data_IF_388216813029
#
_entry.id   IF_388216813029
#
_cell.length_a   1.000
_cell.length_b   1.000
_cell.length_c   1.000
_cell.angle_alpha   90.00
_cell.angle_beta   90.00
_cell.angle_gamma   90.00
#
_symmetry.space_group_name_H-M   'P 1'
#
loop_
_entity.id
_entity.type
_entity.pdbx_description
1 polymer ?
#
# COMPACT_ATOMS: atom_id res chain seq x y z
N UNK A 1 1.64 -9.20 -12.88
CA UNK A 1 -0.03 -9.39 -12.46
C UNK A 1 -0.07 -9.84 -11.22
N UNK A 2 -1.02 -9.03 -9.80
CA UNK A 2 -0.97 -9.43 -8.93
C UNK A 2 -1.28 -10.85 -8.29
N UNK A 3 -0.63 -11.57 -7.33
CA UNK A 3 -0.81 -12.56 -6.99
C UNK A 3 -1.92 -13.30 -6.57
N UNK A 4 -2.95 -14.12 -6.10
CA UNK A 4 -4.41 -14.47 -6.05
C UNK A 4 -4.37 -15.20 -4.78
N UNK A 5 -3.38 -15.12 -3.63
CA UNK A 5 -3.14 -15.34 -2.45
C UNK A 5 -2.47 -13.70 -1.90
N UNK A 6 -1.85 -13.02 -2.26
CA UNK A 6 -1.91 -11.78 -1.49
C UNK A 6 -3.25 -10.48 -1.82
N UNK A 7 -3.59 -10.75 -0.39
CA UNK A 7 -5.00 -9.78 -0.41
C UNK A 7 -4.33 -8.55 0.30
N UNK A 8 -4.84 -7.69 0.01
CA UNK A 8 -4.99 -6.23 1.45
C UNK A 8 -5.99 -6.62 2.19
N UNK A 9 -5.97 -6.18 3.48
CA UNK A 9 -7.31 -6.52 4.36
C UNK A 9 -8.54 -5.50 4.32
N UNK A 10 -7.57 -4.55 3.23
CA UNK A 10 -8.40 -3.23 2.93
C UNK A 10 -9.14 -3.25 1.80
N UNK A 11 -8.92 -4.43 1.21
CA UNK A 11 -9.11 -4.65 -0.41
C UNK A 11 -10.57 -4.00 -0.81
N UNK A 12 -11.73 -5.00 -0.07
CA UNK A 12 -12.78 -4.29 -0.40
C UNK A 12 -13.50 -2.96 0.03
N UNK A 13 -12.60 -2.34 0.74
CA UNK A 13 -12.80 -1.14 0.86
C UNK A 13 -12.41 0.13 -0.02
N UNK A 14 -11.04 -0.47 -0.81
CA UNK A 14 -10.71 0.38 -2.12
C UNK A 14 -11.70 0.18 -2.85
N UNK A 15 -12.16 -1.41 -3.20
CA UNK A 15 -12.97 -1.25 -4.21
C UNK A 15 -14.15 -0.29 -4.18
N UNK A 16 -14.65 -0.66 -2.91
CA UNK A 16 -16.07 0.59 -2.52
C UNK A 16 -15.61 2.22 -2.92
N UNK A 17 -14.64 2.35 -2.89
CA UNK A 17 -13.86 3.82 -2.96
C UNK A 17 -13.69 4.19 -4.23
N UNK A 18 -13.67 2.70 -5.40
CA UNK A 18 -14.11 3.16 -6.82
C UNK A 18 -12.66 2.52 -7.77
N UNK A 19 -11.43 2.14 -6.46
CA UNK A 19 -9.79 1.74 -6.83
C UNK A 19 -10.30 0.46 -8.24
N UNK A 20 -9.56 0.26 -9.04
CA UNK A 20 -9.21 -0.91 -9.91
C UNK A 20 -8.08 -1.94 -9.56
N UNK A 21 -7.55 -1.50 -8.27
CA UNK A 21 -6.74 -2.49 -7.66
C UNK A 21 -5.36 -3.06 -8.68
N UNK A 22 -4.28 -2.00 -8.96
CA UNK A 22 -3.35 -2.43 -10.15
C UNK A 22 -2.10 -3.33 -9.27
N UNK A 23 -1.47 -3.79 -10.32
CA UNK A 23 -0.36 -4.89 -9.35
C UNK A 23 1.06 -3.88 -8.74
N UNK A 24 1.29 -4.15 -7.58
CA UNK A 24 2.35 -3.74 -7.08
C UNK A 24 2.64 -4.64 -6.21
N UNK A 25 4.15 -4.87 -6.73
CA UNK A 25 4.78 -6.42 -5.59
C UNK A 25 4.32 -7.51 -5.58
N UNK A 26 3.46 -7.58 -6.29
CA UNK A 26 2.59 -8.89 -6.52
C UNK A 26 1.06 -9.03 -5.63
N UNK A 27 0.83 -7.77 -5.27
CA UNK A 27 -0.58 -7.40 -4.59
C UNK A 27 -1.09 -6.49 -5.37
N UNK A 28 -2.50 -6.56 -5.12
CA UNK A 28 -3.31 -5.71 -5.71
C UNK A 28 -3.37 -4.42 -4.87
N UNK A 29 -3.24 -3.44 -5.40
CA UNK A 29 -2.68 -2.31 -4.51
C UNK A 29 -4.15 -0.33 -5.19
N UNK A 30 -4.62 0.07 -4.43
CA UNK A 30 -5.43 1.07 -4.87
C UNK A 30 -4.03 2.50 -5.42
N UNK A 31 -4.10 2.28 -6.47
CA UNK A 31 -3.45 3.79 -7.36
C UNK A 31 -4.36 5.27 -6.82
N UNK A 32 -5.57 4.65 -7.80
CA UNK A 32 -6.83 5.92 -7.90
C UNK A 32 -7.87 5.42 -7.36
N UNK A 33 -8.92 6.44 -6.80
CA UNK A 33 -9.93 6.12 -6.41
C UNK A 33 -11.01 6.92 -7.71
N UNK A 34 -12.40 7.27 -6.71
CA UNK A 34 -13.05 7.57 -8.07
C UNK A 34 -13.29 8.96 -7.92
N UNK A 35 -12.80 9.88 -7.35
CA UNK A 35 -11.99 11.07 -7.21
C UNK A 35 -10.89 11.48 -7.76
N UNK A 36 -11.18 12.73 -8.20
CA UNK A 36 -9.58 13.89 -9.30
C UNK A 36 -8.30 13.19 -7.88
N UNK A 37 -7.18 12.32 -9.16
CA UNK A 37 -5.77 12.74 -8.54
C UNK A 37 -5.60 13.82 -7.80
N UNK A 38 -5.44 15.16 -8.79
CA UNK A 38 -5.16 16.43 -7.83
C UNK A 38 -5.65 16.79 -6.62
N UNK A 39 -7.18 16.70 -6.65
CA UNK A 39 -7.63 16.62 -5.18
C UNK A 39 -6.59 15.80 -4.32
N UNK A 40 -6.77 14.65 -4.32
CA UNK A 40 -6.06 13.58 -3.50
C UNK A 40 -4.88 14.58 -3.57
N UNK A 41 -3.56 14.89 -4.35
CA UNK A 41 -2.32 15.54 -4.43
C UNK A 41 -2.58 16.82 -3.54
N UNK A 42 -3.52 17.73 -3.75
CA UNK A 42 -3.88 18.65 -2.78
C UNK A 42 -4.26 18.43 -1.00
N UNK A 43 -4.98 17.47 -0.65
CA UNK A 43 -5.73 17.21 0.19
C UNK A 43 -4.52 16.59 1.43
N UNK A 44 -3.41 15.74 0.72
CA UNK A 44 -2.31 15.24 0.98
C UNK A 44 -1.10 16.29 1.55
N UNK A 45 -1.02 17.35 0.70
CA UNK A 45 0.21 18.43 1.12
C UNK A 45 -0.73 19.51 2.24
N UNK A 46 -2.16 19.75 1.95
CA UNK A 46 -2.42 20.71 2.55
C UNK A 46 -3.54 20.45 4.09
N UNK A 47 -3.86 19.02 4.14
CA UNK A 47 -4.60 18.31 5.00
C UNK A 47 -3.71 17.19 6.04
N UNK A 48 -4.77 16.32 5.14
CA UNK A 48 -4.59 14.79 5.69
C UNK A 48 -4.40 14.00 4.62
N UNK A 49 -3.54 12.61 4.90
CA UNK A 49 -4.11 11.40 3.68
C UNK A 49 -3.69 10.03 4.13
N UNK A 50 -4.25 9.12 4.15
CA UNK A 50 -4.18 7.66 4.40
C UNK A 50 -3.84 7.15 3.50
N UNK A 51 -2.95 6.16 3.62
CA UNK A 51 -2.52 5.57 1.93
C UNK A 51 -1.95 4.04 2.52
N UNK A 52 -2.26 2.71 1.90
CA UNK A 52 -2.59 1.66 1.98
C UNK A 52 -1.41 0.76 1.46
N UNK A 53 0.07 0.54 2.56
CA UNK A 53 0.98 0.18 2.53
C UNK A 53 1.32 -0.72 2.47
N UNK A 54 0.61 -1.56 2.42
CA UNK A 54 0.78 -3.41 2.98
C UNK A 54 1.03 -4.28 2.41
N UNK A 55 1.28 -3.93 0.94
CA UNK A 55 2.23 -4.57 -0.17
C UNK A 55 3.78 -4.82 -0.24
N UNK A 56 4.20 -3.75 1.08
CA UNK A 56 5.85 -3.74 1.10
C UNK A 56 5.83 -4.65 2.55
N UNK A 57 7.16 -5.73 1.86
CA UNK A 57 7.32 -6.78 2.83
C UNK A 57 8.11 -6.22 4.30
N UNK A 58 7.39 -6.50 5.30
CA UNK A 58 8.09 -6.56 6.55
C UNK A 58 8.79 -7.51 7.23
N UNK A 59 10.12 -7.13 7.54
CA UNK A 59 11.11 -7.87 8.01
C UNK A 59 11.47 -7.71 9.39
N UNK A 60 11.88 -8.20 10.50
CA UNK A 60 11.96 -8.60 12.04
C UNK A 60 12.82 -9.36 12.44
N UNK A 61 14.00 -8.31 12.14
CA UNK A 61 15.51 -9.39 13.14
C UNK A 61 15.83 -8.56 14.44
N UNK A 62 16.33 -10.39 14.53
CA UNK A 62 16.20 -9.96 16.21
C UNK A 62 17.54 -11.60 16.46
N UNK A 63 18.39 -10.97 17.30
CA UNK A 63 19.52 -11.74 18.15
C UNK A 63 20.81 -10.39 18.23
N UNK A 64 21.87 -11.18 19.27
CA UNK A 64 23.20 -10.26 19.54
C UNK A 64 23.70 -9.36 18.40
N UNK A 65 23.69 -10.14 17.05
CA UNK A 65 24.18 -9.83 15.95
C UNK A 65 23.73 -8.94 15.02
N UNK A 66 22.03 -8.98 15.31
CA UNK A 66 21.12 -8.93 14.03
C UNK A 66 21.97 -7.74 12.92
N UNK A 67 22.60 -6.45 14.05
CA UNK A 67 23.14 -5.10 13.09
C UNK A 67 23.64 -5.42 12.16
N UNK A 68 24.75 -6.56 11.98
CA UNK A 68 25.72 -6.99 11.45
C UNK A 68 25.53 -7.42 9.90
N UNK A 69 24.43 -7.78 10.01
CA UNK A 69 23.81 -7.81 8.46
C UNK A 69 22.92 -7.08 7.78
N UNK A 70 23.25 -6.04 8.61
CA UNK A 70 22.12 -4.84 8.05
C UNK A 70 23.80 -3.69 7.28
N UNK A 71 24.77 -3.69 7.25
CA UNK A 71 25.97 -3.19 6.48
C UNK A 71 25.93 -3.93 5.21
#
# INVERSE_FOLDING_TARGET
MAHSWRISALRERHLALGSNLEDWNGMGTAWTYASDLADHHEAIRTRAGLMDVSGLKKVHYVGPHAESLLQ
#
